data_IF_738198308729
#
_entry.id   IF_738198308729
#
_cell.length_a   1.000
_cell.length_b   1.000
_cell.length_c   1.000
_cell.angle_alpha   90.00
_cell.angle_beta   90.00
_cell.angle_gamma   90.00
#
_symmetry.space_group_name_H-M   'P 1'
#
loop_
_entity.id
_entity.type
_entity.pdbx_description
1 polymer ?
#
# COMPACT_ATOMS: atom_id res chain seq x y z
N UNK A 1 15.35 -4.91 4.39
CA UNK A 1 14.77 -4.01 3.75
C UNK A 1 13.98 -4.97 2.50
N UNK A 2 12.64 -5.37 2.61
CA UNK A 2 12.10 -5.79 1.45
C UNK A 2 10.67 -4.99 0.50
N UNK A 3 10.60 -4.66 -0.43
CA UNK A 3 9.65 -3.88 -1.41
C UNK A 3 8.52 -5.07 -2.01
N UNK A 4 7.44 -4.51 -1.56
CA UNK A 4 6.29 -5.49 -2.66
C UNK A 4 5.36 -4.71 -3.09
N UNK A 5 5.07 -4.83 -4.21
CA UNK A 5 3.58 -3.71 -5.03
C UNK A 5 2.49 -4.50 -4.52
N UNK A 6 1.49 -3.77 -3.91
CA UNK A 6 -0.14 -4.32 -3.66
C UNK A 6 -0.85 -3.41 -4.83
N UNK A 7 -1.23 -4.19 -5.98
CA UNK A 7 -2.49 -3.90 -6.52
C UNK A 7 -3.73 -3.98 -5.76
N UNK A 8 -4.70 -3.36 -5.94
CA UNK A 8 -6.27 -3.15 -5.58
C UNK A 8 -7.17 -2.85 -6.31
N UNK A 9 -8.45 -2.74 -5.81
CA UNK A 9 -9.68 -2.38 -6.17
C UNK A 9 -10.74 -2.77 -5.07
N UNK A 10 -11.76 -1.54 -4.68
CA UNK A 10 -12.47 -1.57 -4.47
C UNK A 10 -14.08 -1.69 -4.59
N UNK A 11 -14.04 -2.87 -4.40
CA UNK A 11 -15.66 -3.14 -5.30
C UNK A 11 -16.99 -2.74 -3.89
N UNK A 12 -17.91 -2.60 -4.84
CA UNK A 12 -19.74 -3.28 -4.15
C UNK A 12 -19.91 -1.52 -3.00
N UNK A 13 -18.67 -0.73 -3.41
CA UNK A 13 -19.08 0.91 -3.29
C UNK A 13 -20.48 1.50 -3.90
N UNK A 14 -21.12 1.80 -2.32
CA UNK A 14 -22.40 2.83 -2.82
C UNK A 14 -22.04 4.30 -3.27
N UNK A 15 -20.86 4.72 -2.57
CA UNK A 15 -20.71 6.20 -2.94
C UNK A 15 -19.35 6.05 -2.60
N UNK A 16 -18.58 7.64 -2.99
CA UNK A 16 -17.06 7.86 -2.59
C UNK A 16 -16.91 8.17 -1.46
N UNK A 17 -17.98 8.00 -0.64
CA UNK A 17 -17.63 8.27 0.95
C UNK A 17 -17.32 6.77 1.98
N UNK A 18 -18.05 5.59 1.27
CA UNK A 18 -17.28 4.55 1.42
C UNK A 18 -16.11 3.33 0.75
N UNK A 19 -16.02 4.59 -0.61
CA UNK A 19 -14.94 3.96 -1.47
C UNK A 19 -13.65 4.59 -0.74
N UNK A 20 -13.72 6.22 0.23
CA UNK A 20 -12.45 6.64 0.93
C UNK A 20 -12.69 6.35 2.21
N UNK A 21 -13.40 5.30 3.07
CA UNK A 21 -13.22 4.46 4.40
C UNK A 21 -12.34 3.26 4.32
N UNK A 22 -12.57 2.20 2.98
CA UNK A 22 -11.84 1.26 3.01
C UNK A 22 -10.73 1.66 2.14
N UNK A 23 -10.72 2.19 1.59
CA UNK A 23 -9.20 2.73 1.18
C UNK A 23 -8.54 3.32 2.57
N UNK A 24 -8.75 3.87 3.12
CA UNK A 24 -8.24 4.02 4.80
C UNK A 24 -8.04 3.12 5.40
N UNK A 25 -8.71 2.24 5.33
CA UNK A 25 -9.06 1.27 6.21
C UNK A 25 -7.86 0.43 5.73
N UNK A 26 -7.41 0.22 4.27
CA UNK A 26 -6.60 -0.84 3.80
C UNK A 26 -5.28 -0.09 4.16
N UNK A 27 -5.00 1.40 3.87
CA UNK A 27 -4.10 1.95 4.30
C UNK A 27 -4.06 1.89 5.92
N UNK A 28 -4.48 1.81 6.92
CA UNK A 28 -4.21 1.49 8.14
C UNK A 28 -3.80 0.24 8.68
N UNK A 29 -4.07 -0.78 7.87
CA UNK A 29 -3.80 -2.21 7.76
C UNK A 29 -2.26 -2.62 7.51
N UNK A 30 -1.56 -1.82 6.60
CA UNK A 30 -0.13 -1.46 6.20
C UNK A 30 0.64 -0.74 7.23
N UNK A 31 -0.41 0.23 7.58
CA UNK A 31 0.37 1.21 8.54
C UNK A 31 0.49 0.45 9.57
N UNK A 32 -0.11 -0.11 10.53
CA UNK A 32 -0.72 -0.74 11.70
C UNK A 32 0.96 -1.84 11.52
N UNK A 33 1.17 -2.72 10.59
CA UNK A 33 2.72 -3.59 10.66
C UNK A 33 3.28 -2.90 10.55
N UNK A 34 4.00 -1.75 11.06
CA UNK A 34 5.24 -0.44 10.44
C UNK A 34 5.78 -0.99 9.39
N UNK A 35 5.23 0.04 8.13
CA UNK A 35 6.35 -0.18 6.98
C UNK A 35 7.17 1.05 7.48
N UNK A 36 8.32 1.18 6.95
CA UNK A 36 9.15 1.48 7.07
C UNK A 36 9.50 3.18 5.69
N UNK A 37 8.38 2.74 4.54
CA UNK A 37 8.44 3.65 3.57
C UNK A 37 6.99 3.16 2.72
N UNK A 38 6.11 3.86 2.24
CA UNK A 38 5.02 3.83 1.12
C UNK A 38 4.83 5.06 0.22
N UNK A 39 4.48 4.43 -0.87
CA UNK A 39 3.98 5.53 -2.02
C UNK A 39 3.64 4.56 -3.23
N UNK A 40 3.17 5.46 -3.84
CA UNK A 40 2.42 5.16 -5.15
C UNK A 40 2.43 5.91 -6.62
N UNK A 41 2.32 5.13 -7.47
CA UNK A 41 2.16 5.62 -8.59
C UNK A 41 0.85 5.41 -9.81
N UNK A 42 -0.10 5.15 -9.26
CA UNK A 42 -1.21 4.92 -9.86
C UNK A 42 -2.47 4.62 -8.59
N UNK A 43 -3.48 5.28 -8.71
CA UNK A 43 -4.51 5.53 -7.75
C UNK A 43 -4.90 3.78 -7.29
N UNK A 44 -4.68 2.67 -7.96
CA UNK A 44 -5.15 1.69 -7.31
C UNK A 44 -3.88 0.78 -7.23
N UNK A 45 -2.67 1.30 -7.17
CA UNK A 45 -1.32 0.60 -6.60
C UNK A 45 -0.58 1.11 -5.54
N UNK A 46 -0.03 0.59 -4.27
CA UNK A 46 0.98 0.91 -3.14
C UNK A 46 2.32 -0.15 -3.43
N UNK A 47 3.44 0.87 -3.00
CA UNK A 47 4.25 0.42 -2.97
C UNK A 47 5.12 0.39 -1.57
N UNK A 48 4.95 -0.68 -0.76
CA UNK A 48 5.33 -0.44 0.56
C UNK A 48 6.65 -1.24 0.99
N UNK A 49 7.29 -0.68 1.48
CA UNK A 49 8.60 -1.25 2.45
C UNK A 49 8.75 -1.62 3.39
N UNK A 50 9.29 -3.17 3.80
CA UNK A 50 9.07 -3.46 5.46
C UNK A 50 10.72 -3.68 5.47
N UNK A 51 11.07 -3.61 7.36
CA UNK A 51 12.33 -3.93 7.50
C UNK A 51 11.84 -6.09 7.72
N UNK A 52 12.46 -6.66 7.13
CA UNK A 52 11.91 -8.46 7.02
C UNK A 52 12.50 -8.65 8.07
N UNK A 53 13.57 -8.63 8.77
CA UNK A 53 13.59 -8.97 10.35
C UNK A 53 12.57 -8.48 11.35
N UNK A 54 11.93 -7.62 10.56
CA UNK A 54 10.84 -6.92 11.81
C UNK A 54 9.31 -7.94 11.39
N UNK A 55 9.17 -7.97 9.91
CA UNK A 55 8.05 -7.86 9.63
C UNK A 55 8.09 -9.05 8.31
N UNK A 56 8.11 -10.57 8.00
CA UNK A 56 8.45 -11.34 7.21
C UNK A 56 7.30 -11.44 6.10
N UNK A 57 7.69 -11.98 5.00
CA UNK A 57 6.75 -11.55 3.78
C UNK A 57 5.44 -12.81 4.49
N UNK A 58 5.55 -13.89 4.63
CA UNK A 58 4.46 -14.50 5.33
C UNK A 58 3.67 -14.14 6.65
N UNK A 59 4.48 -13.32 7.29
CA UNK A 59 3.68 -12.34 8.34
C UNK A 59 2.58 -11.42 7.60
N UNK A 60 3.09 -10.35 6.56
CA UNK A 60 2.85 -9.60 5.75
C UNK A 60 1.44 -9.89 5.10
N UNK A 61 1.32 -11.11 4.17
CA UNK A 61 0.56 -11.64 3.89
C UNK A 61 -0.58 -12.37 4.50
N UNK A 62 -0.30 -13.19 5.46
CA UNK A 62 -1.17 -13.76 6.36
C UNK A 62 -2.08 -12.40 7.13
N UNK A 63 -1.63 -11.31 7.85
CA UNK A 63 -1.96 -10.40 8.24
C UNK A 63 -3.04 -9.79 7.22
N UNK A 64 -2.81 -9.73 5.83
CA UNK A 64 -3.86 -8.99 4.87
C UNK A 64 -4.68 -9.94 4.52
N UNK A 65 -4.53 -11.47 4.75
CA UNK A 65 -5.31 -12.36 4.35
C UNK A 65 -6.54 -12.44 5.40
N UNK A 66 -6.11 -12.33 6.44
CA UNK A 66 -7.37 -12.41 7.58
C UNK A 66 -7.74 -11.02 8.19
N UNK A 67 -7.51 -9.89 7.90
CA UNK A 67 -7.60 -8.63 7.89
C UNK A 67 -8.42 -7.76 6.98
N UNK A 68 -8.09 -7.83 5.33
CA UNK A 68 -8.57 -7.61 4.47
C UNK A 68 -10.35 -7.94 4.32
N UNK A 69 -10.81 -6.40 4.16
CA UNK A 69 -12.23 -6.83 4.09
C UNK A 69 -13.30 -7.28 2.72
N UNK A 70 -14.02 -8.30 2.73
CA UNK A 70 -14.24 -8.88 1.52
C UNK A 70 -14.61 -8.30 -0.02
N UNK A 71 -15.15 -6.59 0.42
CA UNK A 71 -15.09 -5.60 -0.78
C UNK A 71 -13.94 -4.89 -1.41
N UNK A 72 -12.37 -5.33 -0.57
CA UNK A 72 -11.17 -4.70 -0.87
C UNK A 72 -10.66 -6.23 -1.60
N UNK A 73 -10.44 -6.31 -3.07
CA UNK A 73 -10.12 -7.47 -3.82
C UNK A 73 -8.23 -6.63 -4.19
N UNK A 74 -7.32 -7.52 -3.55
CA UNK A 74 -5.92 -7.33 -4.04
C UNK A 74 -5.32 -8.34 -4.38
N UNK A 75 -3.84 -7.85 -5.08
CA UNK A 75 -2.99 -8.59 -5.59
C UNK A 75 -1.72 -7.92 -4.62
N UNK A 76 -0.94 -8.95 -3.93
CA UNK A 76 0.54 -8.53 -3.55
C UNK A 76 1.50 -9.49 -3.64
N UNK A 77 2.73 -8.47 -4.14
CA UNK A 77 3.94 -9.31 -4.73
C UNK A 77 5.25 -8.88 -4.39
N UNK A 78 6.27 -9.48 -4.02
CA UNK A 78 7.75 -9.20 -3.87
C UNK A 78 8.62 -8.37 -5.22
N UNK A 79 8.79 -7.11 -4.88
CA UNK A 79 9.55 -6.47 -6.20
C UNK A 79 11.05 -7.18 -6.03
N UNK A 80 11.90 -7.80 -6.72
CA UNK A 80 12.97 -8.19 -7.28
C UNK A 80 13.82 -6.31 -6.60
N UNK A 81 15.01 -7.31 -5.59
CA UNK A 81 16.39 -6.46 -5.56
C UNK A 81 17.22 -6.72 -6.75
N UNK A 82 16.74 -5.76 -7.68
CA UNK A 82 17.95 -5.88 -9.02
C UNK A 82 19.50 -6.08 -8.41
N UNK A 83 20.51 -6.25 -8.00
CA UNK A 83 22.19 -6.59 -7.46
C UNK A 83 22.39 -6.35 -8.93
N UNK A 84 21.65 -6.37 -10.18
CA UNK A 84 22.91 -6.03 -11.39
C UNK A 84 22.63 -5.19 -12.72
N UNK A 85 22.65 -4.34 -13.14
CA UNK A 85 22.53 -3.31 -14.19
C UNK A 85 21.68 -3.56 -14.77
N UNK A 86 20.77 -2.61 -14.82
CA UNK A 86 19.43 -2.60 -15.91
C UNK A 86 19.89 -3.40 -17.22
N UNK A 87 19.02 -4.10 -17.73
CA UNK A 87 19.29 -4.32 -19.55
C UNK A 87 18.57 -3.50 -20.31
N UNK A 88 19.15 -2.54 -20.66
CA UNK A 88 18.74 -1.99 -21.90
C UNK A 88 17.58 -0.85 -21.57
N UNK A 89 17.95 0.00 -20.18
CA UNK A 89 16.73 1.07 -20.55
C UNK A 89 16.72 2.30 -21.67
N UNK A 90 15.84 1.38 -22.69
CA UNK A 90 15.23 2.46 -23.61
C UNK A 90 13.73 3.11 -23.14
N UNK A 91 13.49 3.07 -22.05
CA UNK A 91 12.15 3.74 -21.71
C UNK A 91 12.46 5.77 -21.15
N UNK A 92 12.16 5.54 -21.81
CA UNK A 92 12.10 7.57 -21.60
C UNK A 92 11.81 8.13 -20.61
N UNK A 93 12.73 8.11 -19.21
CA UNK A 93 12.17 7.99 -17.82
C UNK A 93 12.09 9.35 -17.81
N UNK A 94 12.36 10.32 -18.56
CA UNK A 94 11.66 11.92 -17.98
C UNK A 94 10.32 12.31 -17.89
N UNK A 95 9.42 11.30 -18.58
CA UNK A 95 8.07 11.74 -18.90
C UNK A 95 7.13 10.74 -17.33
N UNK A 96 8.13 9.13 -17.80
CA UNK A 96 7.51 7.98 -16.71
C UNK A 96 7.55 8.66 -15.41
N UNK A 97 8.61 9.52 -14.40
CA UNK A 97 9.08 10.05 -13.62
C UNK A 97 8.07 10.86 -13.38
N UNK A 98 7.88 11.94 -14.31
CA UNK A 98 6.72 13.24 -13.42
C UNK A 98 5.79 12.73 -13.16
N UNK A 99 4.72 12.04 -14.11
CA UNK A 99 3.76 11.34 -13.76
C UNK A 99 3.71 10.15 -12.13
N UNK A 100 4.31 9.74 -12.20
CA UNK A 100 4.51 9.00 -11.04
C UNK A 100 4.83 9.82 -9.37
N UNK A 101 6.20 10.98 -9.98
CA UNK A 101 6.11 12.29 -9.16
C UNK A 101 4.64 12.96 -8.52
N UNK A 102 3.91 13.25 -9.66
CA UNK A 102 2.38 13.85 -9.25
C UNK A 102 1.92 12.90 -8.43
N UNK A 103 1.48 11.85 -8.85
CA UNK A 103 0.30 10.50 -8.08
C UNK A 103 1.10 10.25 -7.22
N UNK A 104 2.60 10.14 -6.53
CA UNK A 104 2.84 10.01 -5.80
C UNK A 104 2.91 11.29 -4.26
N UNK A 105 2.71 12.25 -4.92
CA UNK A 105 2.82 13.76 -3.89
C UNK A 105 1.10 13.95 -3.62
N UNK A 106 0.04 13.59 -4.54
CA UNK A 106 -1.16 13.41 -3.88
C UNK A 106 -1.45 12.31 -2.97
N UNK A 107 -0.70 10.85 -3.07
CA UNK A 107 -1.40 9.97 -2.33
C UNK A 107 -0.43 10.27 -0.69
N UNK A 108 0.66 11.06 -0.82
CA UNK A 108 1.11 11.27 0.31
C UNK A 108 0.49 12.67 0.96
N UNK A 109 -0.08 13.27 0.25
CA UNK A 109 -0.94 14.54 0.80
C UNK A 109 -2.12 13.50 1.44
N UNK A 110 -2.75 12.47 0.81
CA UNK A 110 -4.08 11.76 1.20
C UNK A 110 -3.33 10.78 2.62
N UNK A 111 -2.50 10.46 2.66
CA UNK A 111 -1.51 10.04 3.64
C UNK A 111 -1.61 10.90 5.29
N UNK A 112 -1.08 12.04 5.09
CA UNK A 112 -1.01 13.39 5.74
C UNK A 112 -2.73 13.34 6.65
N UNK A 113 -3.58 13.48 5.71
CA UNK A 113 -4.97 13.78 5.95
C UNK A 113 -5.40 13.01 6.48
N UNK A 114 -5.09 11.46 6.82
CA UNK A 114 -5.51 10.54 7.72
C UNK A 114 -5.80 10.31 9.12
N UNK A 115 -6.89 10.40 9.42
CA UNK A 115 -6.41 10.56 11.08
C UNK A 115 -6.52 9.19 11.55
N UNK A 116 -4.84 8.64 11.89
CA UNK A 116 -5.01 7.08 12.31
C UNK A 116 -4.76 7.06 13.66
N UNK A 117 -5.36 7.95 14.34
CA UNK A 117 -5.56 7.74 16.19
C UNK A 117 -6.88 7.30 15.89
N UNK A 118 -7.98 7.72 15.40
CA UNK A 118 -9.13 7.49 15.07
C UNK A 118 -9.39 6.43 14.13
N UNK A 119 -8.89 5.84 13.36
CA UNK A 119 -8.62 4.38 12.49
C UNK A 119 -8.14 3.35 13.54
N UNK A 120 -7.29 3.73 14.67
CA UNK A 120 -6.96 2.70 15.39
C UNK A 120 -7.56 2.77 16.51
N UNK A 121 -8.35 3.80 16.92
CA UNK A 121 -9.84 3.65 17.96
C UNK A 121 -10.95 2.64 17.28
N UNK A 122 -10.99 2.70 16.05
CA UNK A 122 -11.98 2.10 15.50
C UNK A 122 -12.03 0.34 15.22
N UNK A 123 -10.67 0.04 14.98
CA UNK A 123 -10.12 -1.00 14.25
C UNK A 123 -9.26 -1.74 14.97
N UNK A 124 -8.47 -1.08 15.75
CA UNK A 124 -7.01 -1.73 16.43
C UNK A 124 -7.18 -2.47 17.39
N UNK A 125 -7.95 -3.00 18.07
CA UNK A 125 -8.47 -3.90 18.93
C UNK A 125 -8.80 -5.30 18.20
N UNK A 126 -9.91 -5.06 17.06
CA UNK A 126 -10.06 -6.69 16.29
C UNK A 126 -9.04 -6.88 15.31
N UNK A 127 -7.82 -6.78 15.17
CA UNK A 127 -6.90 -7.03 14.59
C UNK A 127 -6.11 -8.43 14.78
N UNK A 128 -5.94 -9.09 13.74
CA UNK A 128 -5.51 -10.28 13.87
C UNK A 128 -3.64 -10.36 13.80
N UNK A 129 -3.25 -10.70 14.11
CA UNK A 129 -1.64 -10.52 13.66
C UNK A 129 -0.98 -11.53 14.05
#
# INVERSE_FOLDING_TARGET
MRKYHLSYDIIDTKDSTQYKEDKEYLLYLLYSLGYNSIYSYADSTIIVEYDEDKITQTKLFDFLENNVQHNVRYYISLISQIQDKPIDSFYNEKYFNFLQRERNTEFQKELINIDWDYLKKLYGDSLEY
#
